data_IF_686519793080
#
_entry.id   IF_686519793080
#
_cell.length_a   1.000
_cell.length_b   1.000
_cell.length_c   1.000
_cell.angle_alpha   90.00
_cell.angle_beta   90.00
_cell.angle_gamma   90.00
#
_symmetry.space_group_name_H-M   'P 1'
#
loop_
_entity.id
_entity.type
_entity.pdbx_description
1 polymer ?
#
# COMPACT_ATOMS: atom_id res chain seq x y z
N UNK A 1 -9.85 9.99 6.42
CA UNK A 1 -11.82 9.27 5.35
C UNK A 1 -12.72 9.73 5.38
N UNK A 2 -13.25 10.21 6.79
CA UNK A 2 -14.17 10.82 7.16
C UNK A 2 -14.54 12.52 6.56
N UNK A 3 -13.56 12.82 6.38
CA UNK A 3 -13.71 14.85 6.11
C UNK A 3 -13.57 14.73 4.71
N UNK A 4 -13.81 13.57 3.80
CA UNK A 4 -13.62 13.19 1.88
C UNK A 4 -15.23 12.46 1.98
N UNK A 5 -15.58 11.67 2.75
CA UNK A 5 -16.91 11.49 2.51
C UNK A 5 -17.95 12.56 2.47
N UNK A 6 -17.32 13.50 3.90
CA UNK A 6 -18.59 14.53 4.19
C UNK A 6 -18.10 15.78 2.72
N UNK A 7 -16.75 15.92 2.66
CA UNK A 7 -16.59 16.93 1.98
C UNK A 7 -17.29 16.55 -0.06
N UNK A 8 -17.12 14.94 -0.04
CA UNK A 8 -17.97 14.84 -1.11
C UNK A 8 -19.83 14.71 -0.98
N UNK A 9 -19.68 14.03 0.18
CA UNK A 9 -21.29 14.33 0.43
C UNK A 9 -22.17 15.75 0.65
N UNK A 10 -21.35 16.38 1.09
CA UNK A 10 -21.28 17.93 1.03
C UNK A 10 -21.45 18.83 -0.66
N UNK A 11 -20.79 18.37 -1.26
CA UNK A 11 -20.75 18.53 -2.42
C UNK A 11 -22.07 18.18 -3.52
N UNK A 12 -22.50 16.58 -2.95
CA UNK A 12 -23.60 16.51 -3.57
C UNK A 12 -24.55 17.33 -3.05
N UNK A 13 -25.11 17.40 -1.88
CA UNK A 13 -25.73 18.00 -0.86
C UNK A 13 -26.11 19.56 -1.29
N UNK A 14 -24.87 20.07 -1.51
CA UNK A 14 -24.76 21.78 -2.13
C UNK A 14 -25.45 21.53 -3.97
N UNK A 15 -25.51 20.26 -4.58
CA UNK A 15 -26.05 20.75 -5.74
C UNK A 15 -27.77 20.30 -5.77
N UNK A 16 -28.03 19.21 -4.76
CA UNK A 16 -28.97 18.32 -4.79
C UNK A 16 -30.54 19.81 -4.30
N UNK A 17 -30.26 20.71 -3.45
CA UNK A 17 -30.96 21.45 -3.47
C UNK A 17 -31.03 22.43 -4.67
N UNK A 18 -29.33 23.06 -4.63
CA UNK A 18 -29.52 24.38 -5.95
C UNK A 18 -29.83 23.43 -7.17
N UNK A 19 -29.85 23.00 -7.58
CA UNK A 19 -30.89 22.41 -9.15
C UNK A 19 -32.40 22.35 -8.74
N UNK A 20 -32.90 22.15 -7.82
CA UNK A 20 -33.97 21.95 -7.56
C UNK A 20 -34.65 23.21 -7.07
N UNK A 21 -34.08 23.98 -6.38
CA UNK A 21 -34.65 25.88 -6.09
C UNK A 21 -34.08 26.90 -6.38
N UNK A 22 -32.88 26.90 -7.64
CA UNK A 22 -32.80 27.98 -8.12
C UNK A 22 -32.37 28.42 -9.61
N UNK A 23 -33.07 29.11 -10.14
CA UNK A 23 -32.58 29.59 -11.66
C UNK A 23 -32.41 27.87 -12.97
N UNK A 24 -33.48 28.36 -13.30
CA UNK A 24 -33.72 27.66 -14.66
C UNK A 24 -32.82 27.74 -15.85
N UNK A 25 -31.97 29.37 -15.82
CA UNK A 25 -31.53 29.70 -16.75
C UNK A 25 -30.21 30.34 -16.95
N UNK A 26 -29.70 29.77 -16.06
CA UNK A 26 -28.07 30.09 -16.50
C UNK A 26 -26.86 28.86 -17.33
N UNK A 27 -26.84 28.76 -18.64
CA UNK A 27 -26.46 27.68 -19.44
C UNK A 27 -24.84 27.64 -19.44
N UNK A 28 -24.41 28.78 -18.85
CA UNK A 28 -22.99 29.19 -18.23
C UNK A 28 -22.62 28.12 -17.23
N UNK A 29 -23.00 28.26 -16.11
CA UNK A 29 -22.72 27.31 -15.26
C UNK A 29 -22.77 26.04 -15.47
N UNK A 30 -23.31 25.01 -16.27
CA UNK A 30 -23.71 23.62 -16.62
C UNK A 30 -22.74 23.63 -17.21
N UNK A 31 -21.98 24.43 -17.99
CA UNK A 31 -20.72 23.69 -19.48
C UNK A 31 -19.70 23.80 -18.25
N UNK A 32 -19.50 24.71 -17.00
CA UNK A 32 -18.40 24.27 -15.88
C UNK A 32 -18.75 22.99 -15.10
N UNK A 33 -19.40 22.72 -15.11
CA UNK A 33 -19.39 21.00 -13.61
C UNK A 33 -18.43 20.29 -14.62
N UNK A 34 -18.24 20.02 -15.80
CA UNK A 34 -17.16 18.67 -16.34
C UNK A 34 -15.37 19.04 -15.88
N UNK A 35 -15.33 20.02 -16.06
CA UNK A 35 -14.01 21.07 -15.49
C UNK A 35 -14.17 20.83 -14.17
N UNK A 36 -14.97 20.92 -13.07
CA UNK A 36 -14.47 20.83 -11.77
C UNK A 36 -14.55 19.54 -11.29
N UNK A 37 -15.43 18.92 -11.70
CA UNK A 37 -15.42 16.92 -11.30
C UNK A 37 -13.73 16.82 -12.00
N UNK A 38 -13.32 17.06 -13.35
CA UNK A 38 -12.04 16.85 -13.19
C UNK A 38 -10.91 17.51 -12.03
N UNK A 39 -11.50 18.53 -11.90
CA UNK A 39 -10.62 19.04 -11.10
C UNK A 39 -10.64 18.66 -9.54
N UNK A 40 -11.48 18.28 -8.94
CA UNK A 40 -12.01 17.40 -7.95
C UNK A 40 -11.40 16.09 -7.68
N UNK A 41 -11.51 15.18 -9.00
CA UNK A 41 -10.61 14.20 -9.07
C UNK A 41 -9.13 14.57 -9.19
N UNK A 42 -8.28 15.43 -9.69
CA UNK A 42 -6.99 15.94 -9.50
C UNK A 42 -6.78 16.51 -8.03
N UNK A 43 -7.57 16.62 -7.33
CA UNK A 43 -7.30 17.12 -6.01
C UNK A 43 -7.54 16.08 -5.25
N UNK A 44 -8.62 14.82 -5.24
CA UNK A 44 -8.48 13.50 -4.77
C UNK A 44 -6.77 12.72 -4.99
N UNK A 45 -6.45 13.10 -6.39
CA UNK A 45 -5.21 12.19 -6.55
C UNK A 45 -3.90 12.61 -5.62
N UNK A 46 -4.24 14.39 -5.80
CA UNK A 46 -2.85 15.05 -5.69
C UNK A 46 -3.07 14.62 -3.91
N UNK A 47 -4.17 14.83 -3.13
CA UNK A 47 -3.96 14.40 -1.79
C UNK A 47 -3.47 12.48 -1.32
N UNK A 48 -4.19 12.10 -1.78
CA UNK A 48 -3.85 10.63 -2.20
C UNK A 48 -1.85 10.63 -2.05
N UNK A 49 -1.05 11.19 -3.09
CA UNK A 49 0.01 11.18 -3.31
C UNK A 49 0.54 11.72 -1.88
N UNK A 50 -0.19 12.89 -1.54
CA UNK A 50 0.40 13.28 -0.16
C UNK A 50 0.22 12.04 0.87
N UNK A 51 -0.51 11.24 1.09
CA UNK A 51 -0.62 10.33 1.57
C UNK A 51 0.46 9.42 1.88
N UNK A 52 1.28 9.01 0.73
CA UNK A 52 2.30 8.03 0.27
C UNK A 52 3.83 8.93 0.62
N UNK A 53 3.93 9.74 0.84
CA UNK A 53 4.45 10.54 1.61
C UNK A 53 5.60 10.44 2.76
N UNK A 54 4.21 9.96 3.84
CA UNK A 54 4.45 9.29 5.30
C UNK A 54 5.83 8.22 4.95
N UNK A 55 5.19 6.81 4.13
CA UNK A 55 5.62 5.56 3.73
C UNK A 55 6.96 5.84 2.90
N UNK A 56 7.48 6.83 2.33
CA UNK A 56 8.46 7.38 1.73
C UNK A 56 9.55 7.77 2.70
N UNK A 57 9.26 8.51 3.30
CA UNK A 57 10.38 9.18 4.55
C UNK A 57 10.21 8.19 5.09
N UNK A 58 9.60 7.37 6.14
CA UNK A 58 10.19 6.42 6.81
C UNK A 58 10.85 5.15 6.43
N UNK A 59 10.95 4.86 4.73
CA UNK A 59 11.69 4.16 4.32
C UNK A 59 12.94 5.10 3.96
N UNK A 60 13.60 6.11 3.96
CA UNK A 60 14.34 7.10 4.01
C UNK A 60 14.64 6.73 5.21
N UNK A 61 13.87 7.26 6.54
CA UNK A 61 14.95 7.41 7.99
C UNK A 61 15.45 6.05 8.31
N UNK A 62 14.70 4.82 7.99
CA UNK A 62 14.36 3.95 9.00
C UNK A 62 15.86 3.57 8.66
N UNK A 63 16.26 3.31 7.02
CA UNK A 63 18.10 3.27 6.68
C UNK A 63 17.86 1.97 6.07
N UNK A 64 17.31 0.85 6.97
CA UNK A 64 17.16 -0.64 7.00
C UNK A 64 16.43 -0.87 5.83
N UNK A 65 16.98 -1.65 5.03
CA UNK A 65 16.20 -2.42 4.15
C UNK A 65 16.00 -1.57 3.05
N UNK A 66 16.49 -0.27 2.49
CA UNK A 66 16.32 0.40 1.38
C UNK A 66 16.91 -0.42 -0.13
N UNK A 67 16.36 -1.32 -0.51
CA UNK A 67 16.98 -2.10 -1.60
C UNK A 67 16.16 -1.93 -3.00
N UNK A 68 16.77 -2.65 -4.19
CA UNK A 68 16.44 -2.35 -5.48
C UNK A 68 14.48 -2.89 -5.53
N UNK A 69 14.42 -3.47 -4.66
CA UNK A 69 13.28 -4.45 -4.81
C UNK A 69 11.90 -2.89 -4.22
N UNK A 70 12.23 -2.34 -3.14
CA UNK A 70 11.35 -1.48 -2.83
C UNK A 70 11.63 -0.16 -3.87
N UNK A 71 12.86 0.41 -4.36
CA UNK A 71 12.39 1.24 -5.18
C UNK A 71 11.92 0.61 -6.42
N UNK A 72 11.57 -0.16 -6.85
CA UNK A 72 11.03 -0.45 -8.09
C UNK A 72 9.27 -0.34 -7.47
N UNK A 73 9.08 -1.27 -6.64
CA UNK A 73 7.57 -0.95 -6.10
C UNK A 73 6.83 0.49 -5.72
N UNK A 74 7.86 1.36 -5.41
CA UNK A 74 7.42 3.19 -5.18
C UNK A 74 7.22 3.42 -6.67
N UNK A 75 8.26 3.12 -8.14
CA UNK A 75 8.07 3.67 -9.01
C UNK A 75 6.65 3.00 -9.54
N UNK A 76 6.91 1.66 -9.12
CA UNK A 76 5.58 1.25 -9.88
C UNK A 76 4.11 1.86 -9.42
N UNK A 77 3.94 2.39 -8.10
CA UNK A 77 2.61 2.82 -7.54
C UNK A 77 2.59 4.15 -7.66
N UNK A 78 3.64 4.79 -7.65
CA UNK A 78 3.35 6.40 -9.20
C UNK A 78 3.10 6.12 -10.53
N UNK A 79 3.67 4.60 -11.17
CA UNK A 79 3.13 4.90 -12.34
C UNK A 79 1.61 4.05 -12.14
N UNK A 80 1.13 3.54 -11.30
CA UNK A 80 0.23 3.08 -11.31
C UNK A 80 -1.32 3.87 -11.16
N UNK A 81 -0.76 4.62 -9.85
CA UNK A 81 -1.93 5.92 -9.87
C UNK A 81 -2.19 6.68 -11.36
N UNK A 82 -0.73 6.93 -11.68
CA UNK A 82 -0.58 7.74 -13.19
C UNK A 82 -1.29 7.12 -14.45
N UNK A 83 -1.22 5.84 -14.22
CA UNK A 83 -2.51 4.68 -15.44
C UNK A 83 -3.86 5.10 -14.99
N UNK A 84 -3.82 4.84 -13.99
CA UNK A 84 -5.37 4.99 -13.04
C UNK A 84 -6.33 6.88 -13.74
N UNK A 85 -5.22 7.57 -13.25
CA UNK A 85 -5.66 8.71 -13.43
C UNK A 85 -5.91 8.69 -15.18
N UNK A 86 -4.50 8.18 -16.51
CA UNK A 86 -5.04 8.44 -17.58
C UNK A 86 -6.30 7.66 -18.10
N UNK A 87 -6.35 6.37 -17.23
CA UNK A 87 -7.71 6.03 -17.43
C UNK A 87 -8.63 6.60 -17.36
N UNK A 88 -9.03 7.55 -16.16
CA UNK A 88 -9.99 8.39 -16.01
C UNK A 88 -10.18 8.96 -16.76
N UNK A 89 -9.06 10.14 -17.21
CA UNK A 89 -9.50 11.46 -18.00
C UNK A 89 -9.66 10.33 -19.42
N UNK A 90 -9.59 9.74 -19.72
CA UNK A 90 -9.98 8.90 -21.17
C UNK A 90 -11.33 8.67 -20.97
N UNK A 91 -11.70 7.88 -20.02
CA UNK A 91 -13.15 8.05 -19.59
C UNK A 91 -14.00 8.85 -19.57
N UNK A 92 -13.55 10.20 -19.38
CA UNK A 92 -14.32 11.18 -19.10
C UNK A 92 -14.18 11.92 -20.28
N UNK A 93 -15.49 11.73 -21.15
CA UNK A 93 -15.57 12.56 -22.51
C UNK A 93 -16.85 13.44 -21.58
N UNK A 94 -16.16 14.77 -22.41
CA UNK A 94 -17.39 15.93 -22.38
C UNK A 94 -18.07 16.43 -23.52
N UNK A 95 -19.16 14.79 -23.22
CA UNK A 95 -20.51 15.53 -24.19
C UNK A 95 -21.40 16.26 -22.16
N UNK A 96 -21.25 17.32 -22.93
CA UNK A 96 -22.06 18.32 -21.94
C UNK A 96 -23.43 17.75 -22.00
N UNK A 97 -23.99 17.00 -21.12
CA UNK A 97 -25.17 16.74 -21.26
C UNK A 97 -26.54 17.82 -21.61
N UNK A 98 -27.19 17.70 -22.65
CA UNK A 98 -27.95 18.87 -23.11
C UNK A 98 -29.64 19.03 -21.87
N UNK A 99 -29.44 18.15 -20.72
CA UNK A 99 -30.63 18.13 -20.14
C UNK A 99 -29.87 18.22 -18.68
N UNK A 100 -30.72 18.92 -17.89
CA UNK A 100 -30.33 18.70 -16.25
C UNK A 100 -30.60 17.53 -15.97
N UNK A 101 -31.33 16.03 -15.88
CA UNK A 101 -31.71 14.90 -15.52
C UNK A 101 -29.90 14.08 -16.30
N UNK A 102 -29.11 14.44 -17.90
CA UNK A 102 -28.13 14.19 -17.38
C UNK A 102 -27.31 14.51 -16.91
N UNK A 103 -27.39 15.87 -16.47
CA UNK A 103 -25.98 16.48 -15.88
C UNK A 103 -26.14 15.62 -13.93
N UNK A 104 -27.14 15.53 -13.58
CA UNK A 104 -27.26 14.58 -12.83
C UNK A 104 -26.61 13.09 -12.45
N UNK A 105 -27.04 12.85 -13.82
CA UNK A 105 -26.74 11.56 -13.96
C UNK A 105 -25.45 11.44 -13.90
N UNK A 106 -24.23 12.06 -14.64
CA UNK A 106 -22.98 11.96 -14.48
C UNK A 106 -22.24 12.33 -13.02
N UNK A 107 -23.17 13.51 -12.11
CA UNK A 107 -22.64 13.75 -11.26
C UNK A 107 -22.67 12.42 -10.24
N UNK A 108 -23.62 12.20 -10.26
CA UNK A 108 -24.48 10.51 -9.85
C UNK A 108 -22.93 8.95 -9.86
N UNK A 109 -22.50 9.16 -11.44
CA UNK A 109 -21.85 8.09 -11.49
C UNK A 109 -19.72 8.56 -11.47
N UNK A 110 -20.01 9.62 -10.89
CA UNK A 110 -18.89 10.17 -10.59
C UNK A 110 -18.10 9.89 -9.39
N UNK A 111 -19.64 10.12 -8.20
CA UNK A 111 -19.55 9.31 -6.72
C UNK A 111 -18.85 8.13 -6.97
N UNK A 112 -19.46 7.10 -7.01
CA UNK A 112 -18.76 5.23 -7.10
C UNK A 112 -17.00 5.56 -7.42
N UNK A 113 -16.72 6.60 -8.42
CA UNK A 113 -15.36 6.64 -9.44
C UNK A 113 -14.70 7.15 -8.53
N UNK A 114 -14.72 8.02 -7.82
CA UNK A 114 -13.81 9.13 -6.53
C UNK A 114 -14.43 7.79 -5.47
N UNK A 115 -14.91 7.22 -5.10
CA UNK A 115 -14.78 6.90 -3.89
C UNK A 115 -14.38 5.92 -4.02
N UNK A 116 -14.24 5.01 -5.06
CA UNK A 116 -13.11 3.88 -5.86
C UNK A 116 -11.88 3.83 -6.11
N UNK A 117 -11.61 5.38 -6.41
CA UNK A 117 -10.23 5.96 -6.71
C UNK A 117 -9.56 5.95 -5.36
N UNK A 118 -10.27 6.85 -4.09
CA UNK A 118 -9.89 6.94 -2.70
C UNK A 118 -9.53 5.99 -2.15
N UNK A 119 -10.23 4.82 -1.90
CA UNK A 119 -10.10 3.33 -1.19
C UNK A 119 -8.85 2.60 -1.83
N UNK A 120 -8.38 2.94 -3.68
CA UNK A 120 -7.58 2.62 -4.28
C UNK A 120 -6.05 3.20 -3.71
N UNK A 121 -6.56 4.11 -3.41
CA UNK A 121 -5.31 5.02 -2.87
C UNK A 121 -4.52 4.91 -1.88
N UNK A 122 -5.69 4.36 -0.53
CA UNK A 122 -5.50 3.86 0.86
C UNK A 122 -4.92 2.43 0.59
N UNK A 123 -5.61 1.56 -0.34
CA UNK A 123 -5.13 0.21 -0.55
C UNK A 123 -4.16 0.21 -1.11
N UNK A 124 -3.15 1.13 -1.90
CA UNK A 124 -2.16 1.22 -2.50
C UNK A 124 -0.99 1.55 -1.54
N UNK A 125 -1.66 2.56 -0.54
CA UNK A 125 -0.40 2.93 0.39
C UNK A 125 -0.48 1.85 1.97
N UNK A 126 -1.08 1.07 2.25
CA UNK A 126 -1.14 0.23 2.93
C UNK A 126 -0.60 -1.24 2.26
N UNK A 127 -0.60 -1.47 0.74
CA UNK A 127 0.17 -2.15 0.35
C UNK A 127 1.97 -1.90 0.19
N UNK A 128 1.91 -0.37 -0.26
CA UNK A 128 3.42 0.03 0.12
C UNK A 128 4.00 -0.12 1.28
N UNK A 129 3.52 0.19 2.44
CA UNK A 129 3.83 0.06 3.76
C UNK A 129 3.81 -1.55 4.28
N UNK A 130 3.61 -2.37 3.96
CA UNK A 130 3.63 -3.58 4.38
C UNK A 130 4.53 -4.19 3.61
N UNK A 131 4.89 -3.90 1.82
CA UNK A 131 6.09 -4.83 1.66
C UNK A 131 7.35 -3.91 1.78
N UNK A 132 7.67 -2.73 2.11
CA UNK A 132 8.27 -2.33 2.71
C UNK A 132 8.78 -2.14 4.71
N UNK A 133 7.90 -2.41 5.19
CA UNK A 133 7.91 -2.93 6.61
C UNK A 133 8.81 -4.36 6.30
N UNK A 134 7.84 -5.28 5.44
CA UNK A 134 8.29 -7.14 5.53
C UNK A 134 10.19 -6.92 4.98
N UNK A 135 10.52 -5.86 3.98
CA UNK A 135 11.76 -6.11 3.39
C UNK A 135 12.43 -5.46 4.81
N UNK A 136 12.57 -4.57 5.58
CA UNK A 136 12.98 -4.01 6.54
C UNK A 136 13.21 -5.03 7.80
N UNK A 137 12.31 -5.87 8.26
CA UNK A 137 12.23 -6.94 8.66
C UNK A 137 13.08 -8.13 8.10
N UNK A 138 13.37 -8.43 6.90
CA UNK A 138 13.40 -9.84 6.26
C UNK A 138 15.15 -9.20 6.64
N UNK A 139 15.82 -7.76 5.76
CA UNK A 139 16.92 -7.65 5.59
C UNK A 139 17.36 -7.38 7.29
N UNK A 140 16.85 -6.94 8.14
CA UNK A 140 17.33 -6.60 9.56
C UNK A 140 17.23 -7.81 9.97
N UNK A 141 16.17 -8.99 10.14
CA UNK A 141 16.53 -10.81 10.89
C UNK A 141 17.83 -11.29 9.88
N UNK A 142 17.60 -10.88 8.21
CA UNK A 142 19.04 -11.75 7.79
C UNK A 142 20.04 -11.25 8.04
N UNK A 143 20.39 -10.21 8.65
CA UNK A 143 21.74 -9.54 8.97
C UNK A 143 21.85 -10.15 10.25
N UNK A 144 21.09 -10.20 10.92
CA UNK A 144 20.96 -10.69 12.79
C UNK A 144 21.30 -12.27 12.78
N UNK A 145 20.82 -12.63 11.82
CA UNK A 145 20.91 -13.95 12.22
C UNK A 145 22.50 -14.45 11.69
N UNK A 146 22.86 -13.73 10.74
CA UNK A 146 24.13 -14.00 9.88
C UNK A 146 25.12 -13.11 11.03
N UNK A 147 24.98 -12.28 11.70
CA UNK A 147 25.97 -11.89 12.91
C UNK A 147 26.25 -13.07 13.86
N UNK A 148 25.09 -13.65 14.45
CA UNK A 148 24.66 -14.76 15.42
C UNK A 148 26.05 -15.77 14.90
N UNK A 149 25.64 -16.23 13.67
CA UNK A 149 26.31 -17.35 13.32
C UNK A 149 28.03 -17.11 13.68
N UNK A 150 28.75 -16.21 13.27
CA UNK A 150 29.94 -15.70 13.16
C UNK A 150 31.07 -15.73 14.22
N UNK A 151 31.86 -15.99 14.42
CA UNK A 151 33.03 -15.62 15.76
C UNK A 151 33.51 -14.21 15.65
N UNK A 152 33.36 -13.47 14.99
CA UNK A 152 33.65 -12.02 14.89
C UNK A 152 32.46 -10.87 15.16
N UNK A 153 31.27 -11.56 15.11
CA UNK A 153 30.02 -10.88 14.86
C UNK A 153 29.01 -9.92 16.02
N UNK A 154 29.59 -9.97 17.31
CA UNK A 154 29.29 -8.83 18.00
C UNK A 154 29.21 -7.67 17.52
N UNK A 155 30.23 -7.43 16.78
CA UNK A 155 29.87 -5.29 16.25
C UNK A 155 29.12 -5.52 15.10
N UNK A 156 28.99 -6.82 14.30
CA UNK A 156 27.36 -6.59 13.22
C UNK A 156 26.69 -6.43 13.80
N UNK A 157 26.33 -7.10 15.40
CA UNK A 157 25.17 -6.98 16.03
C UNK A 157 24.54 -5.94 16.27
N UNK A 158 25.67 -5.42 17.40
CA UNK A 158 25.99 -3.62 17.65
C UNK A 158 25.43 -2.53 16.38
N UNK A 159 26.30 -2.60 15.39
CA UNK A 159 25.62 -2.31 14.32
C UNK A 159 24.15 -1.80 13.82
N UNK A 160 23.61 -3.43 13.86
CA UNK A 160 22.20 -3.46 13.56
C UNK A 160 21.42 -3.22 14.41
N UNK A 161 21.73 -3.39 15.72
CA UNK A 161 20.46 -2.34 16.82
C UNK A 161 20.73 -1.06 16.59
N UNK A 162 21.91 -0.46 16.41
CA UNK A 162 22.18 0.94 16.42
C UNK A 162 21.74 1.44 15.17
N UNK A 163 21.63 1.09 14.21
CA UNK A 163 20.48 1.34 12.80
C UNK A 163 19.16 1.61 13.35
N UNK A 164 18.80 0.88 14.02
CA UNK A 164 17.42 1.04 14.93
C UNK A 164 16.99 2.01 15.85
N UNK A 165 18.01 2.87 16.39
CA UNK A 165 18.29 3.75 17.66
C UNK A 165 18.43 3.18 18.74
N UNK A 166 18.66 1.57 18.99
CA UNK A 166 18.72 0.90 19.88
C UNK A 166 20.17 0.56 20.48
N UNK A 167 20.46 1.16 21.83
CA UNK A 167 21.60 0.56 22.81
C UNK A 167 21.55 -0.99 23.21
N UNK A 168 22.41 -1.62 22.06
CA UNK A 168 22.35 -3.08 23.04
C UNK A 168 22.71 -3.59 24.31
N UNK A 169 23.66 -2.68 24.49
CA UNK A 169 24.51 -3.05 25.68
C UNK A 169 23.52 -2.67 26.36
N UNK A 170 23.29 -1.36 26.47
CA UNK A 170 21.68 -1.17 27.65
C UNK A 170 20.90 -1.69 27.91
N UNK A 171 20.04 -2.30 26.51
CA UNK A 171 19.25 -3.08 26.70
C UNK A 171 19.51 -4.34 27.41
N UNK A 172 20.25 -5.02 26.81
CA UNK A 172 21.03 -6.16 27.16
C UNK A 172 21.48 -6.19 28.76
N UNK A 173 22.16 -4.87 29.30
CA UNK A 173 22.09 -4.92 30.90
C UNK A 173 20.76 -4.93 31.69
N UNK A 174 20.00 -4.26 31.30
CA UNK A 174 18.61 -3.72 31.55
C UNK A 174 17.59 -5.26 31.49
N UNK A 175 17.73 -5.84 30.16
CA UNK A 175 16.65 -7.36 30.13
C UNK A 175 17.57 -8.81 30.89
N UNK A 176 18.90 -9.05 31.23
CA UNK A 176 19.58 -10.40 31.56
C UNK A 176 19.09 -10.02 33.07
N UNK A 177 18.93 -9.00 34.12
CA UNK A 177 18.29 -9.67 35.35
C UNK A 177 17.08 -10.04 35.38
N UNK A 178 16.42 -9.12 34.69
CA UNK A 178 14.60 -10.25 34.15
C UNK A 178 14.54 -10.97 33.58
N UNK A 179 15.47 -11.57 32.95
CA UNK A 179 15.37 -12.81 31.77
C UNK A 179 15.42 -13.66 32.87
N UNK A 180 16.59 -13.88 33.83
CA UNK A 180 16.76 -14.18 35.38
C UNK A 180 15.79 -14.67 35.88
N UNK A 181 15.09 -13.69 36.60
CA UNK A 181 14.01 -13.57 37.33
C UNK A 181 12.94 -14.14 36.87
N UNK A 182 12.44 -14.07 35.65
CA UNK A 182 11.40 -14.68 34.81
C UNK A 182 11.70 -16.33 34.63
N UNK A 183 12.66 -16.70 34.49
CA UNK A 183 13.28 -18.47 34.26
C UNK A 183 13.43 -18.79 35.49
N UNK A 184 13.77 -17.96 36.70
CA UNK A 184 13.56 -18.61 38.08
C UNK A 184 12.21 -18.81 38.78
N UNK A 185 11.27 -17.87 38.27
CA UNK A 185 9.94 -17.54 38.73
C UNK A 185 8.83 -18.43 38.12
N UNK A 186 9.26 -19.27 36.57
CA UNK A 186 8.49 -20.06 35.79
C UNK A 186 9.71 -21.26 35.57
N UNK A 187 10.67 -21.71 36.40
CA UNK A 187 11.53 -22.88 36.27
C UNK A 187 11.37 -24.49 36.45
N UNK A 188 9.47 -24.55 36.69
CA UNK A 188 8.86 -25.46 37.53
C UNK A 188 8.40 -25.79 35.44
N UNK A 189 7.85 -25.23 35.33
CA UNK A 189 7.64 -25.26 33.44
C UNK A 189 8.49 -25.26 32.91
N UNK A 190 9.55 -24.89 33.28
CA UNK A 190 11.28 -24.72 32.04
C UNK A 190 11.74 -25.90 32.22
N UNK A 191 11.75 -26.43 33.40
CA UNK A 191 12.72 -28.06 33.86
C UNK A 191 12.50 -28.77 32.57
N UNK A 192 11.72 -29.40 32.30
CA UNK A 192 11.84 -30.15 31.42
C UNK A 192 12.26 -29.85 30.33
N UNK A 193 12.51 -28.83 29.65
CA UNK A 193 13.04 -28.16 28.56
C UNK A 193 14.84 -28.72 29.13
N UNK A 194 15.13 -27.86 30.10
CA UNK A 194 16.61 -27.63 30.00
C UNK A 194 17.15 -29.96 30.63
N UNK A 195 16.25 -30.47 30.92
CA UNK A 195 16.56 -32.52 30.96
C UNK A 195 16.69 -32.63 29.26
N UNK A 196 16.26 -32.10 28.08
CA UNK A 196 16.14 -32.52 26.93
C UNK A 196 16.48 -31.45 25.72
N UNK A 197 18.01 -30.92 26.60
CA UNK A 197 18.45 -29.66 25.55
C UNK A 197 18.90 -30.37 24.52
N UNK A 198 19.62 -31.41 24.25
CA UNK A 198 20.20 -31.96 23.11
C UNK A 198 19.02 -32.23 22.26
N UNK A 199 18.21 -32.33 22.58
CA UNK A 199 16.68 -32.39 21.24
C UNK A 199 16.34 -31.15 20.90
N UNK A 200 17.00 -29.68 21.27
CA UNK A 200 16.87 -28.45 20.66
C UNK A 200 17.76 -27.52 19.52
N UNK A 201 18.73 -28.64 19.48
CA UNK A 201 19.97 -28.52 18.47
C UNK A 201 19.57 -28.66 17.17
N UNK A 202 19.92 -27.18 16.58
CA UNK A 202 20.67 -26.75 15.63
C UNK A 202 22.19 -25.91 15.46
N UNK A 203 22.10 -25.46 16.74
CA UNK A 203 23.12 -24.87 16.97
C UNK A 203 24.72 -24.91 17.55
N UNK A 204 25.53 -24.50 17.29
CA UNK A 204 27.09 -25.30 17.35
C UNK A 204 27.80 -24.22 18.82
N UNK A 205 26.13 -24.48 19.79
CA UNK A 205 26.96 -24.04 21.24
C UNK A 205 27.44 -25.12 22.09
N UNK A 206 29.15 -25.05 22.27
CA UNK A 206 29.87 -26.20 23.30
C UNK A 206 28.54 -26.49 24.65
N UNK A 207 27.74 -27.37 24.77
CA UNK A 207 26.94 -27.89 25.55
C UNK A 207 27.83 -28.24 26.93
N UNK A 208 27.66 -27.53 28.31
CA UNK A 208 28.00 -28.15 29.55
C UNK A 208 26.58 -28.45 30.14
N UNK A 209 26.45 -29.92 30.28
CA UNK A 209 25.12 -30.17 31.45
C UNK A 209 24.69 -29.51 32.23
N UNK A 210 26.05 -29.03 33.19
CA UNK A 210 25.64 -27.86 34.54
C UNK A 210 24.88 -26.56 34.28
N UNK A 211 25.19 -25.99 32.91
CA UNK A 211 25.19 -24.93 32.65
C UNK A 211 23.44 -24.64 31.78
N UNK A 212 22.70 -25.88 31.75
CA UNK A 212 21.36 -25.91 30.99
C UNK A 212 20.36 -24.30 31.43
N UNK A 213 20.44 -24.48 32.68
CA UNK A 213 19.77 -22.86 33.42
C UNK A 213 19.83 -21.71 32.35
N UNK A 214 21.32 -21.56 32.34
CA UNK A 214 21.62 -20.00 31.80
C UNK A 214 21.54 -20.27 30.34
N UNK A 215 21.63 -21.67 29.47
CA UNK A 215 21.54 -21.00 28.25
C UNK A 215 19.87 -21.07 28.04
N UNK A 216 19.03 -21.37 28.84
CA UNK A 216 17.32 -21.13 28.98
C UNK A 216 17.17 -19.58 28.77
N UNK A 217 17.90 -18.79 30.03
CA UNK A 217 18.10 -17.68 30.17
C UNK A 217 18.67 -16.75 28.95
N UNK A 218 19.10 -17.16 28.34
CA UNK A 218 19.70 -16.59 27.32
C UNK A 218 19.34 -16.82 25.79
N UNK A 219 18.35 -18.02 25.71
CA UNK A 219 17.44 -17.57 24.09
C UNK A 219 16.27 -16.83 24.89
N UNK A 220 15.74 -16.90 26.34
CA UNK A 220 14.45 -15.88 26.81
C UNK A 220 15.51 -14.67 26.05
N UNK A 221 16.50 -14.24 26.70
CA UNK A 221 17.06 -12.50 26.12
C UNK A 221 17.20 -12.52 24.89
N UNK A 222 17.75 -13.16 24.27
CA UNK A 222 17.51 -13.29 22.68
C UNK A 222 16.48 -12.90 21.74
N UNK A 223 15.38 -13.54 22.71
CA UNK A 223 13.88 -13.25 22.16
C UNK A 223 13.45 -12.11 22.23
N UNK A 224 13.53 -11.27 23.83
CA UNK A 224 13.13 -10.23 24.20
C UNK A 224 14.01 -9.04 23.12
N UNK A 225 15.21 -8.97 22.83
CA UNK A 225 15.98 -8.09 21.59
C UNK A 225 15.57 -8.50 20.68
N UNK A 226 15.16 -9.34 20.47
CA UNK A 226 14.65 -9.82 18.58
C UNK A 226 13.50 -8.68 19.16
N UNK A 227 12.19 -9.13 19.93
CA UNK A 227 11.14 -8.37 20.13
C UNK A 227 11.34 -7.06 20.22
N UNK A 228 12.28 -6.18 21.05
CA UNK A 228 12.72 -5.12 21.29
C UNK A 228 13.08 -4.38 19.56
N UNK A 229 13.44 -5.16 19.20
CA UNK A 229 13.81 -4.89 17.40
C UNK A 229 12.81 -4.73 16.58
N UNK A 230 12.05 -5.60 16.77
CA UNK A 230 10.82 -5.57 15.66
C UNK A 230 9.79 -4.40 16.06
N UNK A 231 9.54 -4.20 17.50
CA UNK A 231 8.87 -3.20 18.37
C UNK A 231 9.54 -2.05 17.33
N UNK A 232 10.57 -1.63 17.46
CA UNK A 232 11.40 -0.37 17.17
C UNK A 232 10.88 -0.21 15.24
N UNK A 233 11.33 -1.45 14.62
CA UNK A 233 11.14 -1.45 13.35
C UNK A 233 9.54 -0.84 13.17
N UNK A 234 8.39 -1.98 13.71
CA UNK A 234 7.00 -1.39 13.68
C UNK A 234 6.48 0.43 14.25
N UNK A 235 7.68 0.92 14.91
CA UNK A 235 7.05 2.05 15.30
C UNK A 235 7.66 3.18 14.21
N UNK A 236 8.95 3.00 13.84
CA UNK A 236 9.25 3.76 11.98
C UNK A 236 8.17 3.73 11.47
N UNK A 237 7.47 2.51 11.33
CA UNK A 237 6.37 2.44 10.13
C UNK A 237 4.96 2.40 10.61
N UNK A 238 4.84 3.17 12.19
CA UNK A 238 3.55 3.44 12.91
C UNK A 238 2.94 2.81 12.99
N UNK A 239 2.96 1.90 12.97
CA UNK A 239 2.04 0.05 13.17
C UNK A 239 1.79 0.13 14.55
N UNK A 240 2.60 0.21 15.81
CA UNK A 240 2.00 0.42 16.75
C UNK A 240 1.18 1.08 17.44
N UNK A 241 0.07 1.67 18.19
CA UNK A 241 -0.53 2.35 18.83
C UNK A 241 -0.44 2.28 20.13
N UNK A 242 -0.67 2.91 20.91
CA UNK A 242 -0.29 2.36 21.99
C UNK A 242 -0.23 1.23 23.26
N UNK A 243 -1.23 0.91 22.96
CA UNK A 243 -1.99 -0.35 23.07
C UNK A 243 -0.91 -1.38 22.87
N UNK A 244 -0.87 -1.81 21.01
CA UNK A 244 0.13 -2.48 21.02
C UNK A 244 1.72 -2.31 21.54
N UNK A 245 1.79 -1.01 21.23
CA UNK A 245 3.27 -0.76 22.21
C UNK A 245 3.60 -1.17 23.81
N UNK A 246 2.47 -1.34 24.47
CA UNK A 246 2.32 -1.63 25.72
C UNK A 246 2.07 -3.26 25.65
N UNK A 247 1.54 -3.80 24.74
CA UNK A 247 1.78 -5.63 24.75
C UNK A 247 2.95 -5.67 24.37
N UNK A 248 3.98 -5.41 23.53
CA UNK A 248 5.12 -5.63 22.92
C UNK A 248 6.00 -5.15 24.24
N UNK A 249 5.94 -4.13 25.38
CA UNK A 249 6.49 -4.00 26.13
C UNK A 249 6.17 -5.17 27.07
N UNK A 250 4.71 -5.39 27.80
CA UNK A 250 4.44 -6.25 28.09
C UNK A 250 5.30 -8.03 28.54
N UNK A 251 5.79 -8.03 27.26
CA UNK A 251 6.27 -9.57 26.27
C UNK A 251 7.89 -9.15 26.57
N UNK A 252 8.38 -8.08 26.29
CA UNK A 252 9.96 -7.62 26.47
C UNK A 252 10.71 -7.61 27.99
N UNK A 253 9.04 -7.06 28.89
CA UNK A 253 9.67 -7.53 30.22
C UNK A 253 8.68 -8.78 30.85
N UNK A 254 8.46 -9.33 29.97
CA UNK A 254 7.48 -10.83 30.48
C UNK A 254 6.83 -10.37 32.17
N UNK A 255 5.76 -8.98 32.24
CA UNK A 255 5.09 -9.02 33.10
C UNK A 255 3.80 -10.38 33.00
N UNK A 256 3.68 -10.64 32.20
CA UNK A 256 2.78 -11.98 31.97
C UNK A 256 3.36 -13.09 31.73
N UNK A 257 4.60 -13.84 31.31
CA UNK A 257 5.53 -14.58 31.50
C UNK A 257 5.20 -14.81 29.51
N UNK A 258 4.86 -14.36 28.63
CA UNK A 258 5.03 -14.50 27.40
C UNK A 258 5.43 -14.58 26.74
N UNK A 259 7.28 -14.36 27.32
CA UNK A 259 8.73 -15.16 26.94
C UNK A 259 8.90 -16.38 27.12
N UNK A 260 8.34 -16.64 27.92
CA UNK A 260 8.45 -17.90 28.81
C UNK A 260 7.48 -19.21 28.29
N UNK A 261 6.46 -18.45 27.67
CA UNK A 261 5.43 -19.66 26.81
C UNK A 261 6.28 -19.58 25.96
N UNK A 262 6.58 -18.69 25.18
CA UNK A 262 7.40 -19.43 23.61
C UNK A 262 8.37 -19.77 23.46
N UNK A 263 8.90 -19.97 24.65
CA UNK A 263 10.30 -20.62 24.98
C UNK A 263 9.54 -21.66 24.86
N UNK A 264 8.58 -22.31 26.03
CA UNK A 264 8.28 -23.22 26.15
C UNK A 264 7.59 -24.23 24.94
N UNK A 265 6.44 -23.70 23.84
CA UNK A 265 6.01 -23.93 22.66
C UNK A 265 7.60 -24.00 21.63
N UNK A 266 8.56 -23.42 21.36
CA UNK A 266 9.63 -24.22 21.02
C UNK A 266 10.11 -25.57 20.99
N UNK A 267 10.04 -25.73 22.49
CA UNK A 267 10.37 -26.51 22.58
C UNK A 267 9.28 -27.97 22.70
N UNK A 268 8.04 -27.61 23.15
CA UNK A 268 6.73 -28.80 22.72
C UNK A 268 6.27 -28.48 20.79
N UNK A 269 7.34 -28.16 19.95
CA UNK A 269 7.02 -27.65 18.77
C UNK A 269 5.79 -27.17 18.73
N UNK A 270 5.20 -26.58 19.41
CA UNK A 270 3.91 -25.41 19.12
C UNK A 270 4.41 -24.89 17.82
N UNK A 271 3.11 -23.90 17.18
CA UNK A 271 3.29 -23.76 15.96
C UNK A 271 2.60 -22.39 16.50
N UNK A 272 2.14 -21.94 17.51
CA UNK A 272 2.44 -20.27 18.21
C UNK A 272 2.51 -19.89 19.13
N UNK A 273 3.32 -19.14 18.87
CA UNK A 273 4.21 -18.16 19.37
C UNK A 273 3.90 -16.76 19.62
N UNK A 274 3.59 -16.21 21.29
CA UNK A 274 2.75 -15.09 21.55
C UNK A 274 3.45 -13.92 20.71
N UNK A 275 5.02 -13.76 20.21
CA UNK A 275 5.37 -12.57 19.29
C UNK A 275 4.39 -12.74 17.99
N UNK A 276 4.10 -14.05 17.30
CA UNK A 276 3.82 -13.98 15.99
C UNK A 276 1.71 -13.47 16.09
N UNK A 277 1.29 -13.54 17.22
CA UNK A 277 -0.13 -13.60 17.69
C UNK A 277 0.34 -11.92 18.10
N UNK A 278 1.05 -11.26 18.91
CA UNK A 278 1.49 -10.14 18.35
C UNK A 278 1.59 -9.16 17.28
N UNK A 279 2.67 -9.43 16.65
CA UNK A 279 2.65 -8.73 14.86
C UNK A 279 1.60 -9.17 13.84
N UNK A 280 0.79 -10.43 14.17
CA UNK A 280 -0.43 -10.54 13.39
C UNK A 280 -1.34 -9.70 14.15
N UNK A 281 -1.75 -9.52 15.27
CA UNK A 281 -2.71 -7.93 15.78
C UNK A 281 -2.20 -6.38 15.28
N UNK A 282 -0.70 -6.53 15.09
CA UNK A 282 -0.36 -5.04 14.79
C UNK A 282 -0.39 -5.20 13.15
N UNK A 283 -0.03 -5.97 12.26
CA UNK A 283 -0.04 -6.16 11.40
C UNK A 283 -1.67 -6.04 10.36
N UNK A 284 -2.46 -6.51 11.13
CA UNK A 284 -3.95 -6.80 9.98
C UNK A 284 -4.83 -5.62 10.61
N UNK A 285 -4.68 -4.78 11.16
CA UNK A 285 -5.10 -3.78 11.82
C UNK A 285 -4.77 -2.77 10.30
N UNK A 286 -3.56 -2.45 10.36
CA UNK A 286 -2.80 -1.70 9.26
C UNK A 286 -2.93 -1.74 8.07
N UNK A 287 -2.67 -3.13 7.69
CA UNK A 287 -2.90 -3.80 6.38
C UNK A 287 -3.75 -4.48 5.79
N UNK A 288 -5.29 -4.18 6.53
CA UNK A 288 -6.19 -4.95 6.11
C UNK A 288 -6.69 -4.47 4.58
N UNK A 289 -5.82 -2.93 4.58
CA UNK A 289 -6.45 -2.41 3.00
C UNK A 289 -5.66 -2.89 2.19
N UNK A 290 -4.45 -3.26 2.38
CA UNK A 290 -3.72 -4.35 1.29
C UNK A 290 -4.26 -5.55 0.48
N UNK A 291 -4.89 -6.35 1.82
CA UNK A 291 -5.51 -7.43 1.13
C UNK A 291 -6.62 -7.40 0.10
N UNK A 292 -7.42 -6.22 -0.25
CA UNK A 292 -8.28 -5.86 -1.16
C UNK A 292 -7.77 -4.93 -1.79
N UNK A 293 -6.77 -4.65 -2.08
CA UNK A 293 -6.46 -3.32 -3.21
C UNK A 293 -6.74 -3.54 -4.53
N UNK A 294 -6.39 -4.99 -4.78
CA UNK A 294 -6.81 -5.77 -5.88
C UNK A 294 -8.22 -5.76 -6.47
N UNK A 295 -9.27 -5.80 -5.40
CA UNK A 295 -10.78 -5.89 -5.80
C UNK A 295 -11.51 -4.23 -6.09
N UNK A 296 -10.53 -3.36 -5.13
CA UNK A 296 -10.60 -1.86 -5.26
C UNK A 296 -10.36 -1.82 -6.15
N UNK A 297 -9.18 -2.02 -7.19
CA UNK A 297 -9.02 -1.92 -8.30
C UNK A 297 -9.72 -2.29 -9.57
N UNK A 298 -10.06 -3.42 -9.26
CA UNK A 298 -11.33 -3.70 -10.40
C UNK A 298 -12.41 -3.21 -10.11
N UNK A 299 -13.28 -2.11 -8.34
CA UNK A 299 -13.85 -1.51 -8.98
C UNK A 299 -13.87 -0.13 -9.35
N UNK A 300 -12.29 0.26 -9.52
CA UNK A 300 -12.57 1.39 -10.31
C UNK A 300 -12.77 1.32 -11.94
N UNK A 301 -12.23 0.08 -12.19
CA UNK A 301 -12.43 -0.06 -13.84
C UNK A 301 -14.07 -0.22 -13.86
N UNK A 302 -15.11 -1.05 -12.84
CA UNK A 302 -15.98 -0.81 -13.00
C UNK A 302 -16.95 0.28 -13.08
N UNK A 303 -16.47 1.23 -12.07
CA UNK A 303 -17.12 2.36 -12.22
C UNK A 303 -16.78 3.58 -13.29
N UNK A 304 -15.21 3.20 -13.57
CA UNK A 304 -15.06 4.06 -14.91
C UNK A 304 -16.06 3.66 -16.31
N UNK A 305 -16.29 2.30 -16.61
CA UNK A 305 -17.37 1.39 -17.35
C UNK A 305 -18.55 2.06 -17.66
N UNK A 306 -18.91 2.07 -15.93
CA UNK A 306 -20.50 2.40 -15.75
C UNK A 306 -20.72 4.16 -15.88
N UNK A 307 -19.48 4.71 -15.81
CA UNK A 307 -19.82 6.00 -15.94
C UNK A 307 -19.79 6.57 -17.53
N UNK A 308 -18.96 5.35 -18.65
CA UNK A 308 -19.11 5.98 -19.62
C UNK A 308 -20.64 5.51 -20.39
N UNK A 309 -20.87 4.66 -19.51
CA UNK A 309 -23.05 4.17 -19.64
C UNK A 309 -23.56 5.07 -19.22
N UNK A 310 -23.51 6.09 -18.63
CA UNK A 310 -24.10 6.91 -17.93
C UNK A 310 -24.06 8.47 -18.29
N UNK A 311 -22.74 8.49 -18.86
CA UNK A 311 -22.36 9.53 -19.65
C UNK A 311 -23.53 9.89 -21.18
N UNK A 312 -23.87 8.91 -21.22
CA UNK A 312 -24.88 8.73 -22.62
C UNK A 312 -24.23 7.35 -23.59
N UNK A 313 -25.11 6.45 -24.12
CA UNK A 313 -24.93 5.72 -25.01
C UNK A 313 -23.73 6.13 -26.16
N UNK A 314 -22.74 5.61 -26.25
CA UNK A 314 -21.24 6.63 -27.34
C UNK A 314 -22.24 6.57 -28.58
N UNK A 315 -22.25 7.31 -29.59
CA UNK A 315 -22.65 7.59 -30.62
C UNK A 315 -22.17 6.76 -31.60
N UNK A 316 -20.59 6.36 -31.39
CA UNK A 316 -19.54 5.45 -32.23
C UNK A 316 -19.51 4.30 -31.50
N UNK A 317 -19.39 3.52 -32.37
CA UNK A 317 -18.91 1.84 -31.93
C UNK A 317 -17.60 1.62 -31.17
N UNK A 318 -16.60 2.59 -31.38
CA UNK A 318 -15.19 2.93 -30.74
C UNK A 318 -15.51 2.90 -29.31
N UNK A 319 -16.52 3.96 -28.68
CA UNK A 319 -16.56 4.49 -27.40
C UNK A 319 -17.24 3.35 -26.79
N UNK A 320 -18.00 2.16 -27.43
CA UNK A 320 -18.66 1.38 -26.69
C UNK A 320 -17.67 0.25 -26.44
N UNK A 321 -16.87 -0.03 -27.36
CA UNK A 321 -15.24 -1.19 -26.96
C UNK A 321 -14.50 -0.71 -26.46
N UNK A 322 -14.70 0.63 -25.72
CA UNK A 322 -13.81 1.38 -24.81
C UNK A 322 -14.51 0.99 -23.47
N UNK A 323 -16.18 1.15 -23.63
CA UNK A 323 -17.03 1.37 -22.27
C UNK A 323 -16.47 -0.59 -21.80
N UNK A 324 -16.65 -1.77 -22.87
CA UNK A 324 -16.60 -3.28 -23.18
C UNK A 324 -14.90 -3.25 -21.95
N UNK A 325 -14.19 -2.77 -22.17
CA UNK A 325 -12.91 -3.26 -22.15
C UNK A 325 -12.41 -2.92 -20.63
N UNK A 326 -13.29 -1.86 -20.23
CA UNK A 326 -13.27 -1.04 -19.09
C UNK A 326 -13.72 -2.86 -17.74
N UNK A 327 -15.40 -3.10 -18.22
CA UNK A 327 -15.84 -4.18 -17.89
C UNK A 327 -14.65 -5.72 -17.70
N UNK A 328 -14.19 -5.47 -18.83
CA UNK A 328 -13.39 -6.57 -19.03
C UNK A 328 -11.89 -6.41 -17.95
N UNK A 329 -11.72 -5.35 -18.23
CA UNK A 329 -10.41 -5.30 -16.68
C UNK A 329 -11.14 -5.11 -15.37
N UNK A 330 -12.35 -5.11 -15.51
CA UNK A 330 -13.03 -5.16 -13.89
C UNK A 330 -13.28 -6.57 -13.47
N UNK A 331 -13.69 -7.75 -14.80
CA UNK A 331 -13.61 -8.90 -14.85
C UNK A 331 -12.33 -10.00 -14.26
N UNK A 332 -11.04 -8.79 -15.04
CA UNK A 332 -9.84 -10.07 -15.11
C UNK A 332 -9.38 -10.15 -13.42
N UNK A 333 -9.61 -8.24 -12.80
CA UNK A 333 -8.73 -8.16 -11.66
C UNK A 333 -9.95 -8.54 -10.45
N UNK A 334 -11.22 -8.69 -10.33
CA UNK A 334 -12.29 -8.76 -9.75
C UNK A 334 -11.63 -10.91 -9.59
N UNK A 335 -11.70 -11.23 -10.45
CA UNK A 335 -11.30 -13.01 -10.77
C UNK A 335 -10.24 -12.81 -10.10
N UNK A 336 -8.75 -12.41 -10.16
CA UNK A 336 -7.28 -11.98 -9.04
C UNK A 336 -8.06 -11.77 -7.71
N UNK A 337 -9.20 -10.80 -7.52
CA UNK A 337 -9.23 -10.61 -5.96
C UNK A 337 -9.76 -12.32 -5.27
N UNK A 338 -10.66 -12.78 -5.98
CA UNK A 338 -10.87 -14.16 -5.18
C UNK A 338 -10.01 -15.03 -4.69
N UNK A 339 -8.23 -14.51 -5.06
CA UNK A 339 -7.23 -15.14 -4.50
C UNK A 339 -7.55 -14.64 -2.81
N UNK A 340 -8.42 -13.70 -2.32
CA UNK A 340 -8.77 -13.80 -1.11
C UNK A 340 -9.21 -15.19 -0.28
N UNK A 341 -9.73 -16.09 -1.24
CA UNK A 341 -10.72 -17.37 -0.94
C UNK A 341 -9.55 -18.05 -0.45
N UNK A 342 -8.07 -17.78 -0.44
CA UNK A 342 -7.44 -18.87 0.09
C UNK A 342 -5.80 -17.99 0.37
N UNK A 343 -5.54 -17.85 2.10
CA UNK A 343 -4.91 -17.48 2.58
C UNK A 343 -3.48 -17.54 2.18
N UNK A 344 -3.21 -18.84 1.98
CA UNK A 344 -1.95 -19.03 1.32
C UNK A 344 -1.36 -18.57 0.24
N UNK A 345 -2.56 -18.77 -0.60
CA UNK A 345 -1.72 -18.39 -2.00
C UNK A 345 -2.10 -16.74 -2.28
N UNK A 346 -2.64 -16.45 -1.55
CA UNK A 346 -2.94 -14.76 -0.77
C UNK A 346 -1.49 -13.88 -0.43
N UNK A 347 -1.44 -14.37 0.40
CA UNK A 347 0.26 -14.32 1.70
C UNK A 347 1.27 -14.45 0.45
N UNK A 348 1.40 -15.51 -0.04
CA UNK A 348 2.73 -15.70 -1.35
C UNK A 348 2.44 -14.77 -2.23
N UNK A 349 1.26 -14.51 -2.84
CA UNK A 349 1.54 -13.55 -3.65
C UNK A 349 1.61 -12.10 -3.65
N UNK A 350 1.16 -11.65 -2.21
CA UNK A 350 1.80 -10.89 -1.67
C UNK A 350 3.21 -10.38 -1.23
N UNK A 351 3.45 -11.52 -0.32
CA UNK A 351 4.95 -11.59 0.00
C UNK A 351 5.74 -11.01 -1.35
N UNK A 352 5.49 -12.65 -2.45
CA UNK A 352 6.56 -12.14 -4.02
C UNK A 352 6.26 -10.99 -4.39
N UNK A 353 5.27 -10.14 -4.12
CA UNK A 353 5.44 -8.55 -4.37
C UNK A 353 5.28 -8.11 -5.79
N UNK A 354 3.92 -9.13 -5.98
CA UNK A 354 3.40 -9.39 -7.54
C UNK A 354 2.21 -8.28 -7.60
N UNK A 355 1.51 -8.55 -6.51
CA UNK A 355 0.35 -7.67 -6.45
C UNK A 355 0.12 -6.26 -7.00
N UNK A 356 1.54 -5.64 -6.77
CA UNK A 356 1.51 -4.14 -7.51
C UNK A 356 1.83 -4.16 -8.83
N UNK A 357 2.87 -4.89 -9.39
CA UNK A 357 2.94 -5.56 -10.89
C UNK A 357 1.77 -5.84 -11.64
N UNK A 358 0.84 -6.77 -10.64
CA UNK A 358 -0.40 -7.67 -11.95
C UNK A 358 -1.15 -6.01 -12.10
N UNK A 359 -1.51 -5.35 -10.78
CA UNK A 359 -2.17 -4.06 -11.06
C UNK A 359 -1.98 -3.08 -12.28
N UNK A 360 -1.00 -2.89 -12.51
CA UNK A 360 -0.23 -2.12 -12.72
C UNK A 360 -0.20 -2.67 -14.48
N UNK A 361 0.34 -3.93 -14.72
CA UNK A 361 0.01 -4.45 -16.07
C UNK A 361 -1.21 -4.64 -16.71
N UNK A 362 -2.45 -4.98 -15.89
CA UNK A 362 -3.51 -4.82 -16.31
C UNK A 362 -4.19 -2.97 -16.67
N UNK A 363 -3.42 -2.27 -16.18
CA UNK A 363 -4.04 -1.07 -16.38
C UNK A 363 -3.08 -0.39 -17.64
N UNK A 364 -2.19 -0.85 -17.98
CA UNK A 364 -0.71 -0.96 -19.39
C UNK A 364 -2.03 -1.29 -20.46
N UNK A 365 -2.36 -2.54 -19.98
CA UNK A 365 -3.03 -3.38 -20.89
C UNK A 365 -4.11 -2.97 -21.52
N UNK A 366 -4.98 -1.79 -20.66
CA UNK A 366 -6.45 -1.32 -21.10
C UNK A 366 -6.06 0.05 -21.83
N UNK A 367 -4.99 0.56 -20.74
CA UNK A 367 -4.59 1.81 -21.85
C UNK A 367 -4.02 1.37 -23.05
N UNK A 368 -3.12 0.43 -23.03
CA UNK A 368 -2.66 0.73 -24.71
C UNK A 368 -3.64 -0.35 -26.10
N UNK A 369 -4.89 -0.88 -25.43
CA UNK A 369 -5.71 -1.34 -25.95
C UNK A 369 -7.06 -0.21 -26.75
N UNK A 370 -6.81 0.46 -25.14
CA UNK A 370 -7.54 1.64 -25.66
C UNK A 370 -6.91 2.52 -26.47
N UNK A 371 -5.55 2.84 -26.89
CA UNK A 371 -5.08 3.63 -27.60
C UNK A 371 -4.80 3.08 -28.73
N UNK A 372 -4.93 1.74 -29.17
CA UNK A 372 -5.32 1.31 -30.52
C UNK A 372 -6.63 1.05 -31.20
N UNK A 373 -7.75 0.90 -30.20
CA UNK A 373 -9.33 0.88 -30.88
C UNK A 373 -9.84 2.78 -30.94
N UNK A 374 -8.60 3.72 -30.51
CA UNK A 374 -8.76 5.26 -30.74
C UNK A 374 -8.06 5.47 -32.04
N UNK A 375 -6.77 5.04 -32.50
CA UNK A 375 -6.33 4.44 -33.87
C UNK A 375 -6.65 4.52 -34.71
N UNK A 376 -7.47 2.89 -34.31
CA UNK A 376 -8.15 2.16 -35.78
C UNK A 376 -9.75 2.93 -36.18
N UNK A 377 -10.33 3.67 -35.04
CA UNK A 377 -11.09 5.23 -35.12
C UNK A 377 -10.89 6.08 -36.37
N UNK A 378 -9.55 6.90 -35.93
CA UNK A 378 -9.47 7.97 -36.73
C UNK A 378 -8.99 7.12 -38.40
N UNK A 379 -8.38 6.36 -38.24
CA UNK A 379 -8.18 5.39 -39.76
C UNK A 379 -9.23 4.85 -40.32
N UNK A 380 -10.11 4.91 -39.93
CA UNK A 380 -11.59 4.44 -40.53
C UNK A 380 -12.43 5.64 -40.80
N UNK A 381 -12.30 7.08 -39.92
CA UNK A 381 -12.86 8.32 -40.56
C UNK A 381 -11.87 8.95 -41.44
N UNK A 382 -10.84 8.78 -41.56
CA UNK A 382 -9.97 9.41 -43.15
C UNK A 382 -10.38 8.70 -44.27
N UNK A 383 -11.16 7.41 -44.05
CA UNK A 383 -11.46 6.32 -45.40
C UNK A 383 -9.82 5.56 -45.42
N UNK A 384 -8.70 5.63 -44.61
CA UNK A 384 -7.84 5.14 -44.75
C UNK A 384 -7.36 3.60 -44.23
N UNK A 385 -7.08 2.82 -44.62
CA UNK A 385 -6.76 1.53 -44.57
C UNK A 385 -5.87 1.08 -43.34
N UNK A 386 -5.73 1.08 -42.07
CA UNK A 386 -5.25 1.00 -41.10
C UNK A 386 -3.55 0.46 -40.91
N UNK A 387 -3.52 -0.32 -42.07
CA UNK A 387 -1.98 -0.49 -42.64
C UNK A 387 -1.18 0.39 -43.19
N UNK A 388 -1.40 0.87 -43.72
CA UNK A 388 -1.31 2.13 -44.40
C UNK A 388 -0.89 3.47 -43.29
N UNK A 389 -1.56 3.72 -42.53
CA UNK A 389 -1.15 5.20 -41.61
C UNK A 389 0.63 4.47 -41.11
N UNK A 390 1.32 4.99 -41.16
CA UNK A 390 2.51 4.88 -40.11
C UNK A 390 2.35 5.28 -38.82
N UNK A 391 2.86 4.48 -38.32
CA UNK A 391 2.58 5.03 -36.53
C UNK A 391 2.72 6.29 -36.27
N UNK A 392 2.87 7.29 -37.09
CA UNK A 392 3.88 8.80 -37.31
C UNK A 392 2.33 9.76 -36.25
N UNK A 393 1.14 9.31 -36.23
CA UNK A 393 0.05 9.80 -35.21
C UNK A 393 0.38 9.89 -33.86
N UNK A 394 1.25 8.85 -33.60
CA UNK A 394 1.79 8.83 -31.93
C UNK A 394 3.03 10.36 -32.19
N UNK A 395 3.68 10.78 -32.96
CA UNK A 395 4.70 11.65 -32.45
C UNK A 395 3.90 13.40 -32.77
N UNK A 396 2.98 13.46 -33.56
CA UNK A 396 1.32 14.22 -33.63
C UNK A 396 0.80 14.25 -32.18
N UNK A 397 0.28 13.09 -31.55
CA UNK A 397 -0.07 12.80 -30.34
C UNK A 397 0.56 13.22 -29.03
N UNK A 398 1.74 12.43 -29.36
CA UNK A 398 3.00 13.32 -28.27
C UNK A 398 3.56 14.38 -27.74
N UNK A 399 3.31 15.13 -29.64
CA UNK A 399 3.47 16.84 -29.44
C UNK A 399 2.44 17.67 -28.98
N UNK A 400 0.80 16.88 -29.07
CA UNK A 400 0.09 17.58 -28.41
C UNK A 400 -0.28 17.51 -27.08
N UNK A 401 0.14 16.03 -26.57
CA UNK A 401 0.05 15.82 -25.22
C UNK A 401 1.50 16.86 -24.75
N UNK A 402 2.72 16.77 -25.04
CA UNK A 402 3.93 17.37 -24.93
C UNK A 402 3.26 19.44 -24.68
N UNK A 403 2.29 19.64 -25.49
CA UNK A 403 2.20 20.99 -25.12
C UNK A 403 1.40 21.49 -24.11
N UNK A 404 0.23 20.72 -23.96
CA UNK A 404 -0.59 20.59 -22.52
C UNK A 404 0.32 20.05 -21.27
N UNK A 405 1.10 19.17 -21.59
CA UNK A 405 1.64 19.08 -19.94
C UNK A 405 2.53 19.99 -20.06
N UNK A 406 3.07 20.54 -21.12
CA UNK A 406 4.25 21.88 -20.92
C UNK A 406 3.53 23.02 -20.47
N UNK A 407 2.13 23.21 -20.62
CA UNK A 407 1.15 24.09 -19.85
C UNK A 407 0.99 24.13 -18.61
N UNK A 408 0.70 22.45 -18.40
CA UNK A 408 0.47 21.94 -16.81
C UNK A 408 1.75 22.04 -15.92
N UNK A 409 3.13 22.00 -16.38
CA UNK A 409 4.34 21.89 -15.90
C UNK A 409 4.84 23.46 -15.85
N UNK A 410 4.34 24.39 -16.76
CA UNK A 410 4.74 26.03 -16.49
C UNK A 410 3.25 26.64 -15.83
N UNK A 411 2.41 25.82 -15.11
CA UNK A 411 1.64 26.35 -14.51
C UNK A 411 1.79 25.72 -12.66
N UNK A 412 2.41 24.69 -12.47
CA UNK A 412 2.71 24.40 -11.74
C UNK A 412 4.11 24.95 -10.96
N UNK A 413 4.98 25.25 -12.06
CA UNK A 413 6.24 26.30 -11.94
C UNK A 413 5.75 27.52 -11.52
N UNK A 414 4.53 27.99 -12.01
CA UNK A 414 4.06 29.45 -11.50
C UNK A 414 3.68 29.26 -10.30
N UNK A 415 2.81 28.60 -9.67
CA UNK A 415 2.36 28.44 -8.63
C UNK A 415 3.58 27.72 -7.92
N UNK A 416 4.13 27.28 -8.06
CA UNK A 416 5.42 26.90 -6.49
C UNK A 416 6.25 28.12 -6.56
N UNK A 417 6.75 28.88 -7.61
CA UNK A 417 7.29 30.23 -7.38
C UNK A 417 6.58 31.04 -6.54
N UNK A 418 4.93 31.51 -7.09
CA UNK A 418 4.31 32.33 -6.18
C UNK A 418 4.61 32.02 -4.43
N UNK A 419 4.54 30.76 -4.09
CA UNK A 419 4.74 30.35 -2.78
C UNK A 419 5.96 31.08 -2.44
N UNK A 420 7.10 30.86 -2.82
CA UNK A 420 8.41 31.26 -2.38
C UNK A 420 8.43 33.12 -2.10
N UNK A 421 7.76 33.49 -2.54
CA UNK A 421 7.92 34.85 -2.14
C UNK A 421 6.78 35.80 -1.27
N UNK A 422 5.65 34.37 -0.80
CA UNK A 422 4.99 35.05 0.15
C UNK A 422 5.55 34.59 1.80
N UNK A 423 6.70 33.86 1.38
CA UNK A 423 7.21 33.09 3.02
C UNK A 423 9.01 33.49 2.91
N UNK A 424 8.83 34.91 2.48
CA UNK A 424 10.08 35.81 2.78
C UNK A 424 9.58 36.96 2.50
#
# INVERSE_FOLDING_TARGET
>A
MTAWLLAIAIEIYCHFPGALRTDIFNPLRYRRIPSRLLTLTAVVIGEGLNGFVGPIVNIARSGVGFNVGISIQLILTGVTIFLAFCIYVRSFRLAVPENMHGVLRVILAHFPVHLALILFLEGLKSLLNLTTLDNSLHYWLGRYHRSTSAVFAFQDELDSFTQLGLDLLSLNSTLTPISYQSVANHWDKLQPLALHWDKLQPLPLHYDPNDTYHDVVLVQLEQRLLTSAIQAIYNVYGVLDSKKASDFRAYIYDVEGGSVDDLFNLYTNSSRWKIDDLMDEAENDIFAPATWVTGVAAAVFLALGLLMVFEGIPRHKYAWWSAVLRFVGFGALMLLSLLNLNSDVLSNWLWKRWTLPTISISYIIVLTVDYLIGWIAVCEMDGLSWWRVPLQPVHALLTRVDATTRLWINRLRRAMTLDVQTVA
#
